data_IF_605124181311
#
_entry.id   IF_605124181311
#
_cell.length_a   1.000
_cell.length_b   1.000
_cell.length_c   1.000
_cell.angle_alpha   90.00
_cell.angle_beta   90.00
_cell.angle_gamma   90.00
#
_symmetry.space_group_name_H-M   'P 1'
#
loop_
_entity.id
_entity.type
_entity.pdbx_description
1 polymer ?
#
# COMPACT_ATOMS: atom_id res chain seq x y z
N UNK A 1 -22.24 12.48 6.09
CA UNK A 1 -21.97 14.07 5.64
C UNK A 1 -20.93 13.89 5.45
N UNK A 2 -19.84 14.48 6.04
CA UNK A 2 -18.94 14.75 6.75
C UNK A 2 -18.00 13.36 6.40
N UNK A 3 -18.10 12.25 6.75
CA UNK A 3 -17.10 11.26 6.81
C UNK A 3 -16.91 10.83 5.27
N UNK A 4 -18.24 10.71 4.68
CA UNK A 4 -18.42 10.43 3.51
C UNK A 4 -17.17 11.01 2.61
N UNK A 5 -17.51 12.94 2.74
CA UNK A 5 -16.70 13.90 2.03
C UNK A 5 -15.16 13.91 2.51
N UNK A 6 -15.26 13.75 3.63
CA UNK A 6 -13.52 13.02 3.86
C UNK A 6 -12.97 11.95 3.69
N UNK A 7 -13.44 10.80 3.69
CA UNK A 7 -12.95 9.60 2.90
C UNK A 7 -13.06 9.91 1.23
N UNK A 8 -13.87 10.72 0.76
CA UNK A 8 -13.75 10.87 -0.98
C UNK A 8 -12.27 11.98 -1.02
N UNK A 9 -11.74 12.91 0.01
CA UNK A 9 -10.76 13.88 0.22
C UNK A 9 -9.02 12.88 0.39
N UNK A 10 -9.81 12.09 1.01
CA UNK A 10 -8.33 10.93 1.66
C UNK A 10 -8.19 9.83 0.51
N UNK A 11 -9.37 9.48 -0.31
CA UNK A 11 -9.17 8.63 -1.31
C UNK A 11 -8.39 9.08 -2.89
N UNK A 12 -8.55 10.64 -3.04
CA UNK A 12 -7.85 11.00 -3.75
C UNK A 12 -6.28 11.67 -3.51
N UNK A 13 -6.33 11.34 -2.14
CA UNK A 13 -4.68 11.36 -1.64
C UNK A 13 -4.00 10.13 -2.11
N UNK A 14 -4.69 9.08 -1.63
CA UNK A 14 -4.15 8.00 -1.80
C UNK A 14 -4.23 7.53 -3.57
N UNK A 15 -5.05 8.43 -4.38
CA UNK A 15 -4.68 7.73 -6.17
C UNK A 15 -3.68 8.59 -6.68
N UNK A 16 -3.32 9.73 -5.91
CA UNK A 16 -1.63 10.63 -6.19
C UNK A 16 -0.88 9.62 -5.81
N UNK A 17 -1.06 8.90 -4.41
CA UNK A 17 0.36 7.68 -4.57
C UNK A 17 0.40 6.58 -5.05
N UNK A 18 -0.78 6.09 -4.92
CA UNK A 18 -0.96 4.78 -6.29
C UNK A 18 -0.67 5.50 -7.85
N UNK A 19 -1.22 6.28 -8.38
CA UNK A 19 -0.32 7.09 -9.85
C UNK A 19 0.77 7.08 -9.67
N UNK A 20 1.79 7.56 -8.92
CA UNK A 20 3.51 7.59 -8.44
C UNK A 20 4.19 6.12 -8.47
N UNK A 21 3.21 5.52 -7.60
CA UNK A 21 3.26 4.08 -7.06
C UNK A 21 3.94 3.40 -8.62
N UNK A 22 2.74 3.25 -9.24
CA UNK A 22 2.34 2.63 -10.58
C UNK A 22 3.52 3.14 -11.42
N UNK A 23 3.64 4.38 -11.50
CA UNK A 23 4.80 5.18 -12.67
C UNK A 23 6.20 4.22 -12.09
N UNK A 24 6.74 4.39 -10.92
CA UNK A 24 7.82 4.08 -10.18
C UNK A 24 7.78 2.67 -10.53
N UNK A 25 6.78 1.60 -10.35
CA UNK A 25 6.59 0.08 -10.61
C UNK A 25 7.30 -0.42 -12.39
N UNK A 26 6.34 0.63 -13.11
CA UNK A 26 6.61 0.37 -14.55
C UNK A 26 8.12 0.46 -14.80
N UNK A 27 8.37 1.43 -14.48
CA UNK A 27 10.21 1.81 -14.85
C UNK A 27 10.96 0.71 -13.83
N UNK A 28 10.58 -0.21 -12.57
CA UNK A 28 11.41 -0.50 -12.05
C UNK A 28 11.64 -2.49 -12.67
N UNK A 29 10.16 -2.75 -13.19
CA UNK A 29 9.65 -3.84 -13.76
C UNK A 29 11.22 -4.82 -15.01
N UNK A 30 11.52 -3.77 -15.40
CA UNK A 30 12.52 -3.74 -16.27
C UNK A 30 13.92 -4.70 -15.63
N UNK A 31 13.99 -4.33 -14.23
CA UNK A 31 15.32 -4.94 -13.78
C UNK A 31 14.80 -6.37 -12.75
N UNK A 32 13.63 -6.59 -12.73
CA UNK A 32 12.99 -7.79 -11.91
C UNK A 32 13.66 -9.09 -12.83
N UNK A 33 13.80 -9.85 -11.78
CA UNK A 33 14.11 -9.92 -10.59
C UNK A 33 15.29 -9.07 -10.18
N UNK A 34 15.21 -8.19 -9.04
CA UNK A 34 16.65 -7.56 -8.62
C UNK A 34 17.49 -8.43 -8.16
N UNK A 35 18.59 -7.97 -8.49
CA UNK A 35 19.84 -8.52 -7.63
C UNK A 35 21.29 -7.99 -7.72
N UNK A 36 21.79 -8.42 -6.52
CA UNK A 36 22.81 -7.22 -6.41
C UNK A 36 23.69 -6.95 -7.33
N UNK A 37 24.08 -7.77 -8.14
CA UNK A 37 24.54 -7.15 -9.61
C UNK A 37 24.07 -6.17 -10.35
N UNK A 38 22.62 -6.13 -10.38
CA UNK A 38 21.63 -4.76 -11.14
C UNK A 38 21.10 -3.93 -9.73
N UNK A 39 21.26 -3.76 -8.91
CA UNK A 39 21.42 -3.02 -7.92
C UNK A 39 22.92 -1.83 -7.80
N UNK A 40 24.22 -2.93 -8.24
CA UNK A 40 25.04 -2.20 -8.62
C UNK A 40 25.17 -1.19 -9.56
N UNK A 41 24.52 -1.20 -11.15
CA UNK A 41 24.70 -1.09 -12.02
C UNK A 41 23.34 0.03 -11.96
N UNK A 42 22.26 0.29 -11.49
CA UNK A 42 21.75 1.26 -11.50
C UNK A 42 22.45 2.71 -11.29
N UNK A 43 21.59 4.03 -12.73
CA UNK A 43 21.65 5.09 -12.80
C UNK A 43 20.99 5.82 -11.20
N UNK A 44 21.53 6.84 -11.66
CA UNK A 44 21.01 8.13 -10.71
C UNK A 44 19.18 7.83 -10.76
N UNK A 45 18.79 7.79 -11.97
CA UNK A 45 17.73 8.15 -12.35
C UNK A 45 16.88 6.59 -11.78
N UNK A 46 17.31 5.30 -11.74
CA UNK A 46 17.03 4.10 -11.41
C UNK A 46 16.91 4.42 -9.84
N UNK A 47 17.95 4.78 -9.34
CA UNK A 47 17.66 4.63 -7.93
C UNK A 47 16.52 5.83 -7.48
N UNK A 48 16.53 6.87 -8.21
CA UNK A 48 15.40 7.96 -7.97
C UNK A 48 14.03 6.92 -8.23
N UNK A 49 13.55 6.26 -8.67
CA UNK A 49 12.37 5.60 -9.28
C UNK A 49 12.18 4.42 -8.36
N UNK A 50 13.79 3.27 -7.63
CA UNK A 50 13.60 3.43 -6.44
C UNK A 50 13.05 3.62 -5.17
N UNK A 51 13.42 4.78 -4.94
CA UNK A 51 13.29 5.80 -3.40
C UNK A 51 11.81 5.96 -4.24
N UNK A 52 11.24 6.59 -5.13
CA UNK A 52 9.96 6.58 -5.61
C UNK A 52 8.92 5.50 -4.89
N UNK A 53 9.18 4.16 -5.49
CA UNK A 53 8.27 3.02 -5.66
C UNK A 53 8.70 2.64 -3.69
N UNK A 54 9.54 2.81 -2.99
CA UNK A 54 9.32 2.07 -1.80
C UNK A 54 8.44 3.35 -0.70
N UNK A 55 9.13 4.50 -1.11
CA UNK A 55 8.23 6.04 -0.38
C UNK A 55 6.57 5.85 -0.47
N UNK A 56 6.09 5.23 -2.23
CA UNK A 56 5.02 5.82 -2.45
C UNK A 56 4.43 4.50 -1.72
N UNK A 57 4.82 3.12 -2.28
CA UNK A 57 4.21 1.98 -1.57
C UNK A 57 4.12 2.36 -0.20
N UNK A 58 5.06 2.52 0.63
CA UNK A 58 4.76 3.17 1.94
C UNK A 58 3.44 4.17 2.44
N UNK A 59 3.65 5.14 1.54
CA UNK A 59 2.64 6.19 2.07
C UNK A 59 1.17 5.83 2.07
N UNK A 60 1.16 4.83 0.70
CA UNK A 60 -0.33 4.26 0.16
C UNK A 60 -1.15 3.43 1.52
N UNK A 61 0.09 2.65 1.84
CA UNK A 61 -0.84 1.65 2.64
C UNK A 61 -0.64 2.07 4.00
N UNK A 62 -0.03 2.99 4.50
CA UNK A 62 -0.09 3.89 5.59
C UNK A 62 -1.29 4.27 5.83
N UNK A 63 -1.83 5.15 4.42
CA UNK A 63 -2.68 6.19 4.20
C UNK A 63 -4.37 5.41 4.48
N UNK A 64 -3.99 4.25 3.30
CA UNK A 64 -4.89 3.24 3.35
C UNK A 64 -5.59 2.76 4.90
N UNK A 65 -4.78 2.38 5.79
CA UNK A 65 -4.90 1.21 6.68
C UNK A 65 -5.13 2.88 7.95
N UNK A 66 -4.98 3.42 8.09
CA UNK A 66 -4.71 4.58 8.96
C UNK A 66 -6.19 5.79 8.95
N UNK A 67 -6.62 5.55 7.32
CA UNK A 67 -7.54 6.86 7.25
C UNK A 67 -8.85 6.13 6.60
N UNK A 68 -8.27 5.41 5.11
CA UNK A 68 -9.76 5.09 4.48
C UNK A 68 -10.18 3.80 5.64
N UNK A 69 -10.11 2.92 5.95
CA UNK A 69 -10.10 1.60 6.74
C UNK A 69 -11.14 2.31 8.07
N UNK A 70 -10.83 3.18 9.13
CA UNK A 70 -11.60 3.87 9.88
C UNK A 70 -12.64 4.55 9.28
N UNK A 71 -12.51 5.19 7.90
CA UNK A 71 -13.65 5.59 7.66
C UNK A 71 -14.61 4.91 7.00
N UNK A 72 -14.37 4.00 6.22
CA UNK A 72 -14.99 2.81 5.85
C UNK A 72 -15.90 2.45 6.82
N UNK A 73 -14.92 1.89 7.81
CA UNK A 73 -15.83 1.34 8.77
C UNK A 73 -17.28 2.31 9.62
N UNK A 74 -16.85 3.32 9.90
CA UNK A 74 -17.34 4.36 10.36
C UNK A 74 -19.11 4.38 9.59
N UNK A 75 -18.47 4.83 8.32
CA UNK A 75 -19.71 4.87 7.50
C UNK A 75 -20.59 3.40 7.24
N UNK A 76 -20.22 2.94 7.23
CA UNK A 76 -20.96 1.08 7.44
C UNK A 76 -21.57 1.13 9.27
N UNK A 77 -20.73 1.83 10.52
CA UNK A 77 -21.68 1.96 11.78
C UNK A 77 -20.59 0.64 12.44
N UNK A 78 -19.72 0.15 11.87
CA UNK A 78 -19.08 -0.73 12.39
C UNK A 78 -17.60 -0.50 12.98
N UNK A 79 -17.38 0.59 13.14
CA UNK A 79 -16.32 1.45 13.71
C UNK A 79 -16.16 1.53 15.48
N UNK A 80 -15.51 1.19 16.19
CA UNK A 80 -15.87 1.36 17.65
C UNK A 80 -14.30 2.03 18.17
N UNK A 81 -14.28 2.85 18.83
CA UNK A 81 -13.27 4.30 19.29
C UNK A 81 -12.05 3.08 19.97
N UNK A 82 -12.30 1.92 20.63
CA UNK A 82 -11.16 1.27 20.92
C UNK A 82 -10.84 0.42 20.02
N UNK A 83 -11.03 -0.22 18.83
CA UNK A 83 -10.53 -1.11 17.80
C UNK A 83 -8.79 -0.54 17.59
N UNK A 84 -8.16 -1.92 18.36
CA UNK A 84 -6.87 -1.98 17.38
C UNK A 84 -6.49 -1.88 15.78
N UNK A 85 -5.34 -1.65 15.29
CA UNK A 85 -5.41 -1.42 13.67
C UNK A 85 -6.01 -3.70 13.25
N UNK A 86 -5.77 -4.22 14.55
CA UNK A 86 -5.77 -6.02 14.05
C UNK A 86 -7.38 -6.27 14.01
N UNK A 87 -8.02 -5.18 14.82
CA UNK A 87 -9.86 -5.35 15.14
C UNK A 87 -10.24 -5.00 13.73
N UNK A 88 -9.56 -3.60 13.37
CA UNK A 88 -10.79 -2.98 12.31
C UNK A 88 -9.88 -4.21 10.82
N UNK A 89 -8.85 -4.28 10.90
CA UNK A 89 -8.56 -5.28 9.36
C UNK A 89 -9.59 -6.49 9.49
N UNK A 90 -9.40 -7.44 10.96
CA UNK A 90 -10.76 -8.51 10.77
C UNK A 90 -11.92 -7.93 10.45
N UNK A 91 -12.39 -7.07 11.13
CA UNK A 91 -13.63 -6.10 10.85
C UNK A 91 -14.19 -5.97 9.19
N UNK A 92 -12.95 -5.33 8.34
CA UNK A 92 -12.81 -5.07 7.32
C UNK A 92 -13.14 -6.58 6.19
N UNK A 93 -12.18 -7.72 6.57
CA UNK A 93 -12.36 -8.69 5.74
C UNK A 93 -13.87 -9.63 6.09
N UNK A 94 -14.34 -9.47 7.20
CA UNK A 94 -15.88 -10.19 7.39
C UNK A 94 -16.77 -9.28 6.62
N UNK A 95 -16.81 -7.98 6.28
CA UNK A 95 -17.65 -7.01 5.69
C UNK A 95 -17.27 -7.14 4.35
N UNK A 96 -15.96 -8.20 3.68
CA UNK A 96 -15.38 -8.00 2.37
C UNK A 96 -14.43 -6.59 1.53
N UNK A 97 -14.85 -5.86 2.88
CA UNK A 97 -13.85 -4.66 2.33
C UNK A 97 -12.15 -5.37 2.23
N UNK A 98 -11.46 -5.96 2.66
CA UNK A 98 -9.98 -6.06 2.68
C UNK A 98 -10.34 -8.06 2.25
N UNK A 99 -9.65 -8.65 2.01
CA UNK A 99 -9.44 -10.09 1.39
C UNK A 99 -8.87 -10.64 2.35
N UNK A 100 -7.86 -10.17 3.22
CA UNK A 100 -7.60 -10.78 4.25
C UNK A 100 -6.13 -9.64 5.36
N UNK A 101 -6.74 -9.95 6.52
CA UNK A 101 -6.07 -8.97 7.62
C UNK A 101 -4.78 -9.80 7.46
N UNK A 102 -4.49 -11.03 7.23
CA UNK A 102 -3.14 -11.24 7.25
C UNK A 102 -2.21 -11.16 6.21
N UNK A 103 -2.57 -10.80 4.60
CA UNK A 103 -2.37 -10.31 3.74
C UNK A 103 -1.71 -8.53 3.97
N UNK A 104 -2.83 -8.30 5.09
CA UNK A 104 -2.54 -6.44 5.11
C UNK A 104 -1.22 -6.36 5.98
N UNK A 105 -1.02 -7.70 6.77
CA UNK A 105 -0.17 -7.45 8.37
C UNK A 105 1.05 -7.70 7.20
N UNK A 106 1.69 -8.35 6.49
CA UNK A 106 2.28 -9.01 5.44
C UNK A 106 3.38 -7.62 4.88
N UNK A 107 2.55 -7.15 4.05
CA UNK A 107 2.89 -6.16 3.55
C UNK A 107 3.25 -4.70 4.20
N UNK A 108 2.43 -4.50 5.31
CA UNK A 108 3.53 -3.70 6.79
C UNK A 108 4.71 -3.85 6.93
N UNK A 109 5.03 -5.29 7.46
CA UNK A 109 6.18 -6.35 7.52
C UNK A 109 7.30 -6.14 6.37
N UNK A 110 6.44 -5.96 5.26
CA UNK A 110 7.40 -5.69 3.83
C UNK A 110 7.79 -4.45 4.23
N UNK A 111 6.90 -3.00 4.57
CA UNK A 111 7.53 -1.63 4.63
C UNK A 111 7.99 -1.40 5.30
N UNK A 112 8.03 -1.90 6.60
CA UNK A 112 9.23 -1.57 7.91
C UNK A 112 10.70 -2.24 7.07
N UNK A 113 10.88 -3.32 6.78
CA UNK A 113 11.64 -3.99 6.07
C UNK A 113 12.67 -2.77 4.84
N UNK A 114 11.74 -2.37 4.21
CA UNK A 114 12.15 -1.56 2.66
C UNK A 114 12.54 0.07 3.22
N UNK A 115 12.16 0.42 4.63
CA UNK A 115 12.63 1.26 5.40
C UNK A 115 13.97 1.33 5.74
N UNK A 116 14.83 0.61 5.68
CA UNK A 116 16.35 0.18 6.23
C UNK A 116 16.89 -0.31 5.09
N UNK A 117 18.40 0.68 5.03
CA UNK A 117 18.99 0.56 4.12
C UNK A 117 20.29 -1.08 4.77
N UNK A 118 20.40 -1.89 3.82
CA UNK A 118 21.38 -3.26 4.28
C UNK A 118 22.61 -3.11 3.45
N UNK A 119 23.63 -1.96 3.78
CA UNK A 119 24.93 -1.79 3.04
C UNK A 119 26.01 -3.02 3.25
N UNK A 120 25.72 -3.69 4.13
CA UNK A 120 26.44 -4.35 4.62
C UNK A 120 25.79 -6.26 3.72
N UNK A 121 24.67 -6.24 3.61
CA UNK A 121 23.97 -7.27 3.31
C UNK A 121 23.29 -7.01 1.58
N UNK A 122 23.87 -7.18 0.63
CA UNK A 122 22.97 -6.28 -0.91
C UNK A 122 21.97 -7.68 -1.36
N UNK A 123 22.34 -9.15 -0.37
CA UNK A 123 21.56 -10.39 -0.97
C UNK A 123 20.16 -10.05 -0.37
N UNK A 124 20.12 -9.44 0.86
CA UNK A 124 18.72 -9.17 1.88
C UNK A 124 18.30 -7.63 1.09
N UNK A 125 19.02 -6.85 0.36
CA UNK A 125 18.67 -5.66 0.20
C UNK A 125 17.60 -5.91 -1.57
N UNK A 126 18.05 -6.79 -1.80
CA UNK A 126 17.99 -7.09 -3.17
C UNK A 126 16.46 -8.13 -3.43
N UNK A 127 16.80 -8.92 -2.37
CA UNK A 127 15.50 -10.00 -1.66
C UNK A 127 14.39 -8.76 -1.32
N UNK A 128 14.01 -7.91 -0.27
CA UNK A 128 13.93 -6.43 0.27
C UNK A 128 12.97 -5.99 -0.79
N UNK A 129 13.61 -5.14 -1.55
CA UNK A 129 13.18 -4.84 -2.74
C UNK A 129 12.54 -5.50 -3.98
N UNK A 130 12.04 -7.13 -3.90
CA UNK A 130 11.51 -7.70 -5.04
C UNK A 130 10.41 -7.70 -4.21
N UNK A 131 10.46 -8.16 -2.94
CA UNK A 131 9.03 -8.39 -2.09
C UNK A 131 8.40 -7.17 -2.26
N UNK A 132 8.72 -5.87 -1.78
CA UNK A 132 8.09 -4.52 -2.22
C UNK A 132 7.65 -4.36 -3.36
N UNK A 133 8.69 -5.34 -4.59
CA UNK A 133 8.14 -4.70 -6.12
C UNK A 133 6.59 -5.55 -6.12
N UNK A 134 6.97 -6.94 -5.77
CA UNK A 134 5.33 -7.71 -5.35
C UNK A 134 4.17 -7.35 -5.21
N UNK A 135 4.62 -6.81 -3.39
CA UNK A 135 3.84 -6.11 -2.69
C UNK A 135 2.93 -5.04 -3.24
N UNK A 136 3.53 -4.28 -4.06
CA UNK A 136 3.32 -2.53 -4.56
C UNK A 136 2.12 -2.96 -5.76
N UNK A 137 1.97 -4.83 -6.56
CA UNK A 137 1.06 -4.83 -7.54
C UNK A 137 0.29 -4.81 -6.76
N UNK A 138 -0.02 -6.22 -5.66
CA UNK A 138 -0.88 -6.05 -4.70
C UNK A 138 -2.06 -5.57 -4.09
N UNK A 139 -0.83 -4.20 -3.38
CA UNK A 139 -1.42 -2.43 -3.24
C UNK A 139 -2.43 -2.06 -4.00
N UNK A 140 -1.94 -2.13 -5.32
CA UNK A 140 -2.55 -1.19 -6.78
C UNK A 140 -3.52 -1.87 -7.00
N UNK A 141 -3.26 -3.27 -7.28
CA UNK A 141 -4.91 -4.20 -7.01
C UNK A 141 -5.77 -3.65 -6.31
N UNK A 142 -4.96 -4.34 -5.04
CA UNK A 142 -6.64 -3.80 -3.94
C UNK A 142 -6.78 -2.40 -3.89
N UNK A 143 -6.08 -1.76 -4.33
CA UNK A 143 -7.19 -0.02 -3.96
C UNK A 143 -7.64 -0.14 -5.39
N UNK A 144 -7.65 -0.36 -6.07
CA UNK A 144 -8.16 -0.30 -7.30
C UNK A 144 -9.54 -0.98 -6.90
N UNK A 145 -9.58 -2.09 -6.43
CA UNK A 145 -10.79 -3.29 -6.15
C UNK A 145 -11.54 -2.21 -4.93
N UNK A 146 -11.07 -1.80 -3.66
CA UNK A 146 -11.87 -1.12 -2.68
C UNK A 146 -12.05 0.02 -3.60
N UNK A 147 -11.68 1.04 -4.09
CA UNK A 147 -12.40 2.11 -4.50
C UNK A 147 -13.79 1.87 -5.68
N UNK A 148 -13.46 0.75 -6.28
CA UNK A 148 -14.91 0.09 -6.89
C UNK A 148 -15.91 0.18 -5.95
N UNK A 149 -15.58 -0.64 -5.47
CA UNK A 149 -16.58 -0.99 -3.92
C UNK A 149 -17.35 -0.33 -3.36
N UNK A 150 -16.14 0.87 -2.92
CA UNK A 150 -16.78 2.07 -2.47
C UNK A 150 -18.03 2.71 -2.78
N UNK A 151 -17.28 3.24 -4.21
CA UNK A 151 -18.31 3.68 -5.51
C UNK A 151 -19.45 3.00 -5.65
N UNK A 152 -19.52 1.66 -6.05
CA UNK A 152 -20.40 1.13 -6.04
C UNK A 152 -21.72 0.69 -5.28
N UNK A 153 -20.79 0.77 -3.82
CA UNK A 153 -21.98 0.76 -2.51
C UNK A 153 -22.92 1.75 -2.52
N UNK A 154 -24.48 1.84 -1.99
CA UNK A 154 -25.47 2.59 -1.73
C UNK A 154 -24.60 3.95 -0.36
N UNK A 155 -23.86 2.79 0.72
CA UNK A 155 -23.76 3.29 1.71
C UNK A 155 -22.65 4.65 1.77
N UNK A 156 -22.16 4.56 0.58
CA UNK A 156 -21.05 5.70 0.80
C UNK A 156 -21.19 6.68 -0.43
N UNK A 157 -22.87 6.41 -0.79
CA UNK A 157 -23.55 8.39 -1.58
C UNK A 157 -23.29 9.22 -1.04
#
# INVERSE_FOLDING_TARGET
>A
MKDSETLKSVMKICDIHAFRLERALIHIHQFVPITPKKISSFSDQDLSFLELLTSRFSKLLDLIGSKVFPFVLRILKEDEENFSLLDRLYKLEKLDFLPSAQMWMEMREIRNHVTYEYPDDPDLAAQNLNKVIEASQDLLSYWKALKNKIHNSSFFK
#
